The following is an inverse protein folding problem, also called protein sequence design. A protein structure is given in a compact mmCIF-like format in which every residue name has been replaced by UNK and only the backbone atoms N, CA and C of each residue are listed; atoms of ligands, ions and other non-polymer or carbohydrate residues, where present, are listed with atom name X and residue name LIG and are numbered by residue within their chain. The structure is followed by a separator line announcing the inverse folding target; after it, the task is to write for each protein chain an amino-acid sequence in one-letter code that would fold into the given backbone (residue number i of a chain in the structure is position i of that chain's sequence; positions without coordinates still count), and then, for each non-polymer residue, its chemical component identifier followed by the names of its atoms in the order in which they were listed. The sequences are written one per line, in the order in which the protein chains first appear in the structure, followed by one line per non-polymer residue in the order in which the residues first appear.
data_IF_823076339696
#
_entry.id   IF_823076339696
#
_cell.length_a   1.000
_cell.length_b   1.000
_cell.length_c   1.000
_cell.angle_alpha   90.00
_cell.angle_beta   90.00
_cell.angle_gamma   90.00
#
_symmetry.space_group_name_H-M   'P 1'
#
loop_
_entity.id
_entity.type
_entity.pdbx_description
1 polymer ?
#
# COMPACT_ATOMS: atom_id res chain seq x y z
N UNK A 1 1.12 2.14 22.05
CA UNK A 1 0.93 2.93 20.55
C UNK A 1 -0.58 2.74 20.42
N UNK A 2 -1.60 3.54 20.02
CA UNK A 2 -2.40 3.05 19.89
C UNK A 2 -2.78 2.72 18.79
N UNK A 3 -3.72 1.20 18.31
CA UNK A 3 -3.74 0.70 16.44
C UNK A 3 -4.77 1.42 16.01
N UNK A 4 -4.33 1.65 14.82
CA UNK A 4 -5.14 2.54 13.60
C UNK A 4 -6.35 1.40 13.18
N UNK A 5 -5.41 0.90 12.58
CA UNK A 5 -6.60 -0.33 11.54
C UNK A 5 -6.04 -1.54 12.59
N UNK A 6 -7.48 -2.30 12.66
CA UNK A 6 -7.67 -3.67 13.53
C UNK A 6 -8.55 -4.57 12.37
N UNK A 7 -8.12 -6.12 12.01
CA UNK A 7 -8.85 -6.62 11.53
C UNK A 7 -9.13 -7.83 12.60
N UNK A 8 -10.17 -8.19 12.41
CA UNK A 8 -10.57 -9.32 13.62
C UNK A 8 -10.74 -10.96 12.92
N UNK A 9 -10.46 -12.23 12.63
CA UNK A 9 -10.83 -13.24 12.14
C UNK A 9 -11.33 -12.93 10.91
N UNK A 10 -10.84 -12.56 10.23
CA UNK A 10 -11.50 -11.76 8.97
C UNK A 10 -11.38 -12.97 7.85
N UNK A 11 -12.35 -13.49 7.24
CA UNK A 11 -12.43 -14.46 6.70
C UNK A 11 -13.52 -13.59 5.41
N UNK A 12 -13.03 -14.30 4.12
CA UNK A 12 -13.53 -13.84 2.66
C UNK A 12 -14.00 -15.08 2.01
N UNK A 13 -15.08 -15.38 1.52
CA UNK A 13 -15.30 -16.18 0.32
C UNK A 13 -15.36 -15.48 -0.88
N UNK A 14 -15.22 -16.27 -2.32
CA UNK A 14 -15.25 -15.93 -3.68
C UNK A 14 -15.84 -17.26 -4.55
N UNK A 15 -16.87 -17.26 -4.96
CA UNK A 15 -17.65 -18.45 -5.59
C UNK A 15 -17.04 -19.56 -5.14
N UNK A 16 -17.42 -20.01 -3.79
CA UNK A 16 -17.50 -21.14 -2.73
C UNK A 16 -15.87 -21.22 -2.70
N UNK A 17 -15.16 -20.33 -2.83
CA UNK A 17 -13.68 -20.65 -2.27
C UNK A 17 -13.42 -19.71 -1.23
N UNK A 18 -13.01 -19.91 -0.64
CA UNK A 18 -12.39 -19.29 1.17
C UNK A 18 -11.17 -18.80 0.57
N UNK A 19 -10.89 -17.61 0.33
CA UNK A 19 -9.61 -16.57 0.26
C UNK A 19 -8.84 -16.57 1.38
N UNK A 20 -9.51 -15.86 2.40
CA UNK A 20 -8.99 -15.36 3.37
C UNK A 20 -9.20 -16.05 4.58
N UNK A 21 -8.49 -16.44 5.71
CA UNK A 21 -9.02 -17.97 6.61
C UNK A 21 -8.73 -17.42 8.29
N UNK A 22 -9.69 -16.37 8.45
CA UNK A 22 -9.57 -15.92 9.82
C UNK A 22 -7.86 -15.38 9.85
N UNK A 23 -8.08 -14.23 9.26
CA UNK A 23 -6.96 -13.18 9.24
C UNK A 23 -7.27 -12.00 10.32
N UNK A 24 -6.40 -12.35 11.30
CA UNK A 24 -6.10 -11.00 12.65
C UNK A 24 -5.20 -10.56 12.60
N UNK A 25 -5.28 -9.07 12.66
CA UNK A 25 -4.31 -8.03 12.09
C UNK A 25 -4.41 -6.70 12.98
N UNK A 26 -3.40 -6.29 13.44
CA UNK A 26 -2.86 -4.86 13.74
C UNK A 26 -2.24 -3.71 13.05
N UNK A 27 -2.49 -2.67 12.77
CA UNK A 27 -1.48 -1.67 11.96
C UNK A 27 -1.50 -0.73 12.49
N UNK A 28 -0.41 0.23 13.04
CA UNK A 28 -0.28 1.24 13.80
C UNK A 28 0.70 2.40 12.99
N UNK A 29 0.20 3.77 13.19
CA UNK A 29 0.82 4.85 12.84
C UNK A 29 2.45 4.75 12.92
N UNK A 30 2.58 5.81 12.09
CA UNK A 30 4.01 5.33 12.06
C UNK A 30 4.74 4.68 11.51
N UNK A 31 4.20 3.53 10.71
CA UNK A 31 5.02 2.08 10.63
C UNK A 31 4.47 2.18 9.02
N UNK A 32 5.54 1.35 8.15
CA UNK A 32 5.20 0.79 7.21
C UNK A 32 5.27 -0.17 7.04
N UNK A 33 3.93 -1.68 6.62
CA UNK A 33 3.98 -3.30 7.07
C UNK A 33 3.37 -2.93 5.82
N UNK A 34 4.51 -3.92 4.86
CA UNK A 34 4.71 -4.90 3.78
C UNK A 34 3.54 -6.09 3.17
N UNK A 35 2.43 -5.77 2.58
CA UNK A 35 2.43 -7.28 2.55
C UNK A 35 3.36 -8.02 1.63
N UNK A 36 3.58 -9.37 1.61
CA UNK A 36 4.46 -10.29 0.52
C UNK A 36 4.02 -11.72 0.69
N UNK A 37 4.04 -12.58 -0.30
CA UNK A 37 3.62 -13.82 -0.72
C UNK A 37 3.24 -13.86 -1.98
N UNK A 38 3.45 -15.06 -2.73
CA UNK A 38 2.90 -15.72 -3.53
C UNK A 38 1.31 -14.89 -4.54
N UNK A 39 1.80 -15.11 -5.68
CA UNK A 39 0.48 -14.83 -6.67
C UNK A 39 -0.78 -15.58 -5.99
N UNK A 40 -2.23 -15.00 -5.78
CA UNK A 40 -3.00 -15.70 -4.70
C UNK A 40 -2.91 -16.08 -3.79
N UNK A 41 -2.33 -15.55 -2.87
CA UNK A 41 -2.21 -15.24 -1.45
C UNK A 41 -3.13 -14.96 -0.60
N UNK A 42 -3.72 -13.91 -1.46
CA UNK A 42 -5.06 -13.14 -1.07
C UNK A 42 -4.13 -11.35 -0.54
N UNK A 43 -3.14 -11.12 -0.77
CA UNK A 43 -2.37 -10.05 -0.43
C UNK A 43 -3.53 -8.01 -0.81
N UNK A 44 -4.12 -8.82 -2.39
CA UNK A 44 -5.00 -7.71 -2.61
C UNK A 44 -6.70 -7.57 -1.92
N UNK A 45 -6.67 -8.83 -2.07
CA UNK A 45 -8.02 -9.73 -1.21
C UNK A 45 -8.08 -8.90 0.38
N UNK A 46 -7.24 -9.15 0.97
CA UNK A 46 -6.81 -8.63 2.16
C UNK A 46 -6.29 -6.94 2.29
N UNK A 47 -5.87 -6.36 1.27
CA UNK A 47 -6.02 -4.87 1.23
C UNK A 47 -7.15 -4.06 0.33
N UNK A 48 -8.28 -5.02 0.08
CA UNK A 48 -9.33 -4.68 -0.23
C UNK A 48 -10.89 -4.75 0.91
N UNK A 49 -10.26 -5.33 1.74
CA UNK A 49 -11.07 -5.86 3.03
C UNK A 49 -10.56 -4.54 3.59
N UNK A 50 -9.29 -4.24 4.09
CA UNK A 50 -8.58 -3.03 4.99
C UNK A 50 -9.07 -1.89 4.46
N UNK A 51 -9.43 -1.90 3.14
CA UNK A 51 -9.47 -0.40 2.64
C UNK A 51 -11.91 -0.45 2.99
N UNK A 52 -12.26 -1.53 3.19
CA UNK A 52 -13.94 -1.69 3.25
C UNK A 52 -14.70 -1.58 1.63
N UNK A 53 -13.54 -1.41 0.86
CA UNK A 53 -13.87 -2.00 -0.40
C UNK A 53 -14.85 -3.22 -1.06
N UNK A 54 -14.19 -4.42 -0.01
CA UNK A 54 -14.88 -5.70 0.08
C UNK A 54 -14.98 -5.77 1.39
N UNK A 55 -16.29 -6.44 1.68
CA UNK A 55 -16.83 -6.72 3.36
C UNK A 55 -16.47 -8.40 3.11
N UNK A 56 -15.92 -8.28 4.56
CA UNK A 56 -16.05 -9.66 5.57
C UNK A 56 -16.87 -10.53 5.24
N UNK A 57 -16.87 -11.61 4.87
CA UNK A 57 -17.74 -12.74 5.10
C UNK A 57 -17.99 -12.99 6.97
N UNK A 58 -17.03 -13.24 7.50
CA UNK A 58 -17.18 -12.94 8.90
C UNK A 58 -15.78 -12.40 9.43
N UNK A 59 -15.53 -12.15 10.77
CA UNK A 59 -14.99 -11.29 11.54
C UNK A 59 -15.09 -10.04 11.11
N UNK A 60 -14.58 -8.77 11.91
CA UNK A 60 -14.51 -7.37 11.52
C UNK A 60 -13.21 -6.29 11.61
N UNK A 61 -13.34 -5.53 10.51
CA UNK A 61 -12.25 -4.68 11.17
C UNK A 61 -12.78 -3.20 11.63
N UNK A 62 -11.98 -2.18 12.07
CA UNK A 62 -11.93 -1.45 12.72
C UNK A 62 -11.00 -0.11 12.49
N UNK A 63 -11.58 0.94 12.29
CA UNK A 63 -10.67 2.06 11.93
C UNK A 63 -10.34 3.43 13.15
N UNK A 64 -9.97 3.06 13.86
CA UNK A 64 -9.91 4.07 14.66
C UNK A 64 -10.57 3.99 15.83
N UNK A 65 -10.91 2.58 16.08
CA UNK A 65 -11.70 2.57 17.22
C UNK A 65 -13.13 2.18 16.91
N UNK A 66 -13.61 2.60 15.57
CA UNK A 66 -14.93 2.10 15.46
C UNK A 66 -15.14 1.64 13.95
N UNK A 67 -16.08 0.21 13.75
CA UNK A 67 -16.30 -0.62 12.54
C UNK A 67 -16.45 0.44 11.21
N UNK A 68 -15.53 -0.52 10.08
CA UNK A 68 -15.01 0.28 9.14
C UNK A 68 -16.46 0.32 8.56
N UNK A 69 -17.58 -0.39 8.43
CA UNK A 69 -18.45 -0.51 7.97
C UNK A 69 -19.34 0.59 8.62
N UNK A 70 -18.87 1.28 9.41
CA UNK A 70 -20.33 2.37 10.05
C UNK A 70 -20.00 3.50 9.62
N UNK A 71 -18.59 3.70 8.80
CA UNK A 71 -18.42 5.04 7.81
C UNK A 71 -19.15 4.96 6.37
N UNK A 72 -19.67 6.30 6.51
CA UNK A 72 -20.07 7.03 5.16
C UNK A 72 -18.78 7.49 4.06
N UNK A 73 -19.23 7.17 3.37
CA UNK A 73 -17.80 6.92 2.03
C UNK A 73 -16.57 8.60 2.05
N UNK A 74 -17.47 9.89 2.67
CA UNK A 74 -16.90 11.10 2.63
C UNK A 74 -16.30 11.06 3.69
N UNK A 75 -16.67 10.53 5.23
CA UNK A 75 -16.21 10.97 6.06
C UNK A 75 -14.66 9.35 6.02
N UNK A 76 -15.39 8.41 5.59
CA UNK A 76 -13.98 7.22 5.48
C UNK A 76 -12.99 7.85 4.25
N UNK A 77 -12.96 8.19 3.16
CA UNK A 77 -11.75 8.33 2.68
C UNK A 77 -11.59 10.09 2.81
N UNK A 78 -11.57 10.63 4.13
CA UNK A 78 -10.77 11.70 5.34
C UNK A 78 -9.70 10.92 5.62
N UNK A 79 -10.35 9.22 6.29
CA UNK A 79 -9.00 9.10 7.15
C UNK A 79 -8.74 7.72 6.49
N UNK A 80 -8.54 7.54 4.83
CA UNK A 80 -7.92 6.28 4.19
C UNK A 80 -7.59 6.73 2.97
N UNK A 81 -6.68 6.78 2.31
CA UNK A 81 -6.64 6.93 1.01
C UNK A 81 -6.14 5.46 -0.04
N UNK A 82 -6.39 5.08 -1.05
CA UNK A 82 -6.06 3.77 -2.05
C UNK A 82 -5.80 4.14 -3.05
N UNK A 83 -4.40 3.53 -3.09
CA UNK A 83 -3.63 3.30 -4.04
C UNK A 83 -4.08 1.88 -4.76
N UNK A 84 -5.00 2.03 -6.05
CA UNK A 84 -5.60 0.40 -6.66
C UNK A 84 -4.35 -0.25 -7.64
N UNK A 85 -4.42 -1.68 -7.95
CA UNK A 85 -3.43 -1.95 -8.87
C UNK A 85 -3.29 -1.50 -10.32
N UNK A 86 -4.62 -1.35 -10.26
CA UNK A 86 -5.37 -0.79 -11.99
C UNK A 86 -5.13 0.53 -11.73
N UNK A 87 -4.37 1.43 -13.11
CA UNK A 87 -4.48 3.03 -12.76
C UNK A 87 -4.90 3.70 -14.24
N UNK A 88 -6.36 3.34 -14.58
CA UNK A 88 -6.91 3.57 -15.57
C UNK A 88 -7.74 4.88 -15.50
N UNK A 89 -7.53 6.50 -15.67
CA UNK A 89 -8.47 7.23 -15.77
C UNK A 89 -8.95 7.42 -17.31
N UNK A 90 -9.89 7.00 -17.62
CA UNK A 90 -10.14 7.42 -18.63
C UNK A 90 -10.78 8.30 -19.80
N UNK A 91 -10.93 9.50 -18.88
CA UNK A 91 -11.11 10.97 -19.08
C UNK A 91 -10.22 11.89 -19.34
N UNK A 92 -10.15 12.56 -20.46
CA UNK A 92 -9.16 13.18 -20.72
C UNK A 92 -9.07 15.00 -19.57
N UNK A 93 -8.33 14.26 -18.71
CA UNK A 93 -7.97 15.24 -17.60
C UNK A 93 -6.39 15.35 -17.56
N UNK A 94 -6.06 16.72 -17.48
CA UNK A 94 -4.23 16.80 -16.96
C UNK A 94 -4.02 15.96 -15.82
N UNK A 95 -2.65 15.75 -15.52
CA UNK A 95 -1.97 15.24 -14.33
C UNK A 95 -2.37 16.01 -13.27
N UNK A 96 -2.35 17.18 -13.05
CA UNK A 96 -2.59 18.17 -12.15
C UNK A 96 -3.73 17.77 -11.43
N UNK A 97 -5.06 18.14 -12.75
CA UNK A 97 -6.64 17.65 -11.92
C UNK A 97 -6.69 16.53 -11.24
N UNK A 98 -5.97 15.05 -11.91
CA UNK A 98 -6.03 13.81 -11.31
C UNK A 98 -5.53 14.24 -9.86
N UNK A 99 -4.45 14.73 -9.68
CA UNK A 99 -3.61 14.97 -8.43
C UNK A 99 -4.64 15.60 -7.35
N UNK A 100 -5.37 16.80 -8.07
CA UNK A 100 -5.98 17.51 -7.38
C UNK A 100 -7.51 17.12 -6.93
N UNK A 101 -7.96 15.77 -7.93
CA UNK A 101 -9.65 15.01 -7.22
C UNK A 101 -8.63 14.32 -5.47
N UNK A 102 -7.74 13.97 -5.23
CA UNK A 102 -7.00 13.56 -3.91
C UNK A 102 -7.68 14.30 -3.11
N UNK A 103 -7.85 15.85 -3.14
CA UNK A 103 -8.51 16.93 -2.03
C UNK A 103 -10.53 16.76 -2.09
N UNK A 104 -10.23 16.06 -2.69
CA UNK A 104 -12.27 16.01 -2.94
C UNK A 104 -12.77 15.80 -1.72
N UNK A 105 -12.55 14.54 -1.09
CA UNK A 105 -13.07 14.11 0.37
C UNK A 105 -13.07 15.83 1.68
N UNK A 106 -12.27 16.72 1.66
CA UNK A 106 -11.88 17.52 2.31
C UNK A 106 -12.67 18.75 2.08
N UNK A 107 -12.78 19.70 3.10
CA UNK A 107 -13.83 20.67 2.94
C UNK A 107 -12.52 21.14 2.08
N UNK A 108 -13.49 22.37 1.37
CA UNK A 108 -12.25 23.18 0.24
C UNK A 108 -11.63 24.56 1.00
N UNK A 109 -10.62 24.15 0.53
CA UNK A 109 -9.22 25.57 1.27
C UNK A 109 -8.25 25.54 0.15
N UNK A 110 -8.58 26.56 -0.70
CA UNK A 110 -7.97 26.44 -1.56
C UNK A 110 -6.02 26.24 -1.30
N UNK A 111 -5.60 27.44 -0.35
CA UNK A 111 -4.37 27.46 -0.15
C UNK A 111 -3.80 26.14 0.72
N UNK A 112 -4.43 25.56 1.63
CA UNK A 112 -4.31 24.06 1.69
C UNK A 112 -4.25 22.97 0.59
N UNK A 113 -5.18 23.07 -0.55
CA UNK A 113 -5.30 22.26 -1.36
C UNK A 113 -4.35 22.35 -2.65
N UNK A 114 -3.53 23.68 -2.63
CA UNK A 114 -2.98 23.89 -3.84
C UNK A 114 -1.31 23.31 -3.52
N UNK A 115 -1.41 23.52 -1.98
CA UNK A 115 -0.17 23.12 -1.31
C UNK A 115 0.34 21.80 -1.60
N UNK A 116 -0.92 20.96 -0.75
CA UNK A 116 -0.71 19.34 -0.81
C UNK A 116 -0.72 18.81 -2.30
N UNK A 117 -1.42 19.74 -3.23
CA UNK A 117 -1.44 19.03 -4.76
C UNK A 117 0.37 19.51 -5.62
N UNK A 118 0.87 20.54 -4.80
CA UNK A 118 2.13 20.92 -5.20
C UNK A 118 3.30 19.84 -4.68
N UNK A 119 3.33 19.62 -3.06
CA UNK A 119 3.72 18.77 -2.72
C UNK A 119 4.13 17.05 -3.33
N UNK A 120 2.66 16.85 -3.59
CA UNK A 120 2.58 15.59 -3.99
C UNK A 120 3.20 15.26 -5.47
N UNK A 121 2.86 16.23 -6.38
CA UNK A 121 3.41 16.00 -7.59
C UNK A 121 5.00 16.20 -7.72
N UNK A 122 5.69 17.06 -6.70
CA UNK A 122 6.96 17.18 -6.49
C UNK A 122 7.69 15.57 -6.48
N UNK A 123 6.77 15.16 -5.15
CA UNK A 123 7.25 14.05 -4.71
C UNK A 123 7.14 12.85 -5.34
N UNK A 124 6.10 12.71 -6.54
CA UNK A 124 5.95 11.87 -7.63
C UNK A 124 7.20 12.25 -8.60
N UNK A 125 7.86 13.44 -8.84
CA UNK A 125 8.31 14.03 -10.24
C UNK A 125 7.44 14.35 -11.52
N UNK A 126 6.60 14.70 -11.43
CA UNK A 126 5.13 15.19 -12.92
C UNK A 126 5.33 16.24 -12.67
N UNK A 127 6.40 17.90 -12.34
CA UNK A 127 6.52 18.81 -13.06
C UNK A 127 6.25 18.82 -14.15
N UNK A 128 6.77 18.39 -15.23
CA UNK A 128 7.33 18.06 -16.89
C UNK A 128 6.07 17.89 -17.31
N UNK A 129 5.05 16.92 -16.29
CA UNK A 129 4.06 16.60 -17.22
C UNK A 129 2.66 17.07 -16.59
N UNK A 130 2.34 17.80 -15.91
CA UNK A 130 1.88 18.38 -15.17
C UNK A 130 0.39 18.74 -16.09
N UNK A 131 0.60 19.54 -17.14
CA UNK A 131 -0.20 19.78 -18.02
C UNK A 131 -0.78 19.14 -19.06
N UNK A 132 0.10 17.61 -19.06
CA UNK A 132 -0.26 16.62 -20.06
C UNK A 132 -1.76 16.10 -19.58
N UNK A 133 -2.45 15.66 -20.44
CA UNK A 133 -3.70 14.37 -20.66
C UNK A 133 -2.90 12.98 -19.88
N UNK A 134 -3.60 12.47 -19.14
CA UNK A 134 -4.02 11.51 -18.51
C UNK A 134 -3.70 9.74 -19.08
N UNK A 135 -4.34 10.39 -20.57
CA UNK A 135 -4.74 9.33 -21.39
C UNK A 135 -3.20 9.13 -21.99
N UNK A 136 -2.33 10.10 -22.31
CA UNK A 136 -1.44 10.08 -22.97
C UNK A 136 -0.06 9.84 -22.31
N UNK A 137 -0.18 8.93 -20.90
CA UNK A 137 1.13 9.16 -20.10
C UNK A 137 1.47 7.33 -20.48
N UNK A 138 2.85 7.12 -19.92
CA UNK A 138 3.19 5.79 -20.15
C UNK A 138 2.64 4.63 -18.93
N UNK A 139 2.64 3.74 -19.02
CA UNK A 139 2.07 2.96 -17.53
C UNK A 139 2.85 3.62 -15.84
N UNK A 140 4.02 3.73 -16.45
CA UNK A 140 5.21 4.40 -14.96
C UNK A 140 4.28 5.91 -14.44
N UNK A 141 4.32 6.69 -15.60
CA UNK A 141 3.81 8.10 -15.49
C UNK A 141 2.14 8.20 -14.92
N UNK A 142 1.73 6.90 -15.49
CA UNK A 142 0.33 6.89 -14.81
C UNK A 142 0.59 6.58 -13.53
N UNK A 143 1.11 5.63 -13.23
CA UNK A 143 1.25 4.93 -11.92
C UNK A 143 1.67 5.98 -10.78
N UNK A 144 2.47 7.05 -11.05
CA UNK A 144 3.26 7.76 -10.45
C UNK A 144 2.02 8.84 -10.20
N UNK A 145 1.52 8.92 -11.12
CA UNK A 145 -0.31 10.16 -11.03
C UNK A 145 -1.20 9.55 -10.44
N UNK A 146 -1.42 8.33 -10.12
CA UNK A 146 -2.01 7.97 -9.10
C UNK A 146 -1.63 7.56 -7.69
N UNK A 147 -0.47 7.54 -7.59
CA UNK A 147 0.49 7.97 -6.36
C UNK A 147 0.44 9.10 -5.83
N UNK A 148 0.67 9.88 -6.61
CA UNK A 148 0.63 11.29 -6.28
C UNK A 148 -0.79 11.55 -6.17
N UNK A 149 -1.51 11.57 -6.40
CA UNK A 149 -3.76 11.78 -5.88
C UNK A 149 -3.71 11.09 -4.25
N UNK A 150 -3.14 9.56 -4.33
CA UNK A 150 -2.94 9.21 -3.07
C UNK A 150 -2.53 10.13 -2.09
N UNK A 151 -1.48 10.56 -2.40
CA UNK A 151 -0.23 11.31 -1.35
C UNK A 151 -1.17 13.27 -1.40
N UNK A 152 -1.61 13.95 -2.35
CA UNK A 152 -2.42 14.65 -2.21
C UNK A 152 -3.65 14.58 -1.49
N UNK A 153 -4.85 13.08 -0.82
CA UNK A 153 -5.26 12.98 -0.19
C UNK A 153 -5.20 13.15 1.12
N UNK A 154 -3.75 13.37 1.58
CA UNK A 154 -2.91 13.34 2.96
C UNK A 154 -4.15 12.63 4.41
N UNK A 155 -3.89 11.73 4.20
CA UNK A 155 -4.31 10.82 5.18
C UNK A 155 -3.65 9.69 6.24
N UNK A 156 -4.63 9.30 7.36
CA UNK A 156 -3.53 8.64 8.78
C UNK A 156 -3.66 7.70 8.26
N UNK A 157 -4.44 6.88 7.01
CA UNK A 157 -3.75 5.38 6.48
C UNK A 157 -3.71 5.51 5.04
N UNK A 158 -2.44 4.70 4.45
CA UNK A 158 -2.03 4.51 2.98
C UNK A 158 -2.62 3.32 2.56
N UNK A 159 -3.38 2.82 1.62
CA UNK A 159 -3.11 1.63 1.40
C UNK A 159 -2.79 1.15 -0.19
N UNK A 160 -1.61 0.78 -0.34
CA UNK A 160 -1.01 0.61 -1.73
C UNK A 160 -1.36 -0.42 -2.61
N UNK A 161 -1.61 -1.00 -3.30
CA UNK A 161 -1.46 -2.19 -3.94
C UNK A 161 -0.46 -1.70 -5.12
N UNK A 162 1.02 -2.74 -4.83
CA UNK A 162 1.65 -2.89 -6.06
C UNK A 162 2.49 -1.66 -6.57
N UNK A 163 2.59 -0.32 -5.81
CA UNK A 163 3.01 1.00 -6.33
C UNK A 163 4.34 1.04 -6.98
N UNK A 164 5.34 0.13 -7.14
CA UNK A 164 6.32 0.47 -8.32
C UNK A 164 6.38 -0.99 -9.31
N UNK A 165 5.10 -1.66 -9.39
CA UNK A 165 4.98 -2.69 -10.33
C UNK A 165 5.65 -1.86 -12.22
N UNK A 166 5.14 -0.96 -11.95
CA UNK A 166 5.19 -0.30 -13.69
C UNK A 166 6.46 0.77 -13.82
N UNK A 167 7.45 0.35 -12.40
CA UNK A 167 8.82 1.54 -12.69
C UNK A 167 9.76 1.35 -12.71
N UNK A 168 10.95 1.94 -12.82
CA UNK A 168 12.12 1.80 -13.03
C UNK A 168 12.71 1.87 -11.77
N UNK A 169 13.91 1.51 -11.58
CA UNK A 169 14.50 1.62 -10.22
C UNK A 169 14.69 2.90 -9.22
N UNK A 170 14.78 4.13 -10.75
CA UNK A 170 14.81 4.97 -9.53
C UNK A 170 13.43 5.81 -9.01
N UNK A 171 12.49 5.65 -9.64
CA UNK A 171 11.13 5.34 -9.57
C UNK A 171 10.69 5.24 -8.35
N UNK A 172 10.99 3.61 -8.41
CA UNK A 172 10.96 2.66 -7.37
C UNK A 172 11.08 3.16 -5.90
N UNK A 173 12.36 3.61 -6.21
CA UNK A 173 13.32 3.84 -4.85
C UNK A 173 12.56 5.15 -4.34
N UNK A 174 11.94 6.30 -5.05
CA UNK A 174 11.66 7.44 -5.05
C UNK A 174 10.22 7.21 -4.48
N UNK A 175 9.55 6.39 -4.95
CA UNK A 175 8.04 5.62 -4.57
C UNK A 175 7.92 5.23 -2.76
N UNK A 176 8.86 4.63 -3.01
CA UNK A 176 8.96 3.88 -1.56
C UNK A 176 9.70 4.76 -0.75
N UNK A 177 10.37 5.98 -0.83
CA UNK A 177 11.00 6.82 -0.11
C UNK A 177 9.84 8.09 0.43
N UNK A 178 9.29 8.38 -0.72
CA UNK A 178 8.00 8.77 -0.35
C UNK A 178 6.73 8.09 0.50
N UNK A 179 7.26 7.33 0.51
CA UNK A 179 5.99 6.07 1.66
C UNK A 179 6.33 6.00 3.24
N UNK A 180 8.11 5.85 2.93
CA UNK A 180 8.33 6.23 4.62
C UNK A 180 7.88 7.49 4.94
N UNK A 181 8.90 8.36 4.47
CA UNK A 181 8.61 9.95 4.88
C UNK A 181 6.72 10.20 5.65
N UNK A 182 5.78 9.36 4.90
CA UNK A 182 4.83 9.45 5.11
C UNK A 182 4.39 8.87 6.60
N UNK A 183 5.15 7.31 6.59
CA UNK A 183 4.74 6.91 7.92
C UNK A 183 5.89 7.70 9.21
N UNK A 184 7.25 8.40 8.61
CA UNK A 184 7.95 9.02 9.48
C UNK A 184 7.17 10.51 10.17
N UNK A 185 5.99 10.99 9.10
CA UNK A 185 5.10 12.26 9.41
C UNK A 185 4.13 11.51 10.39
N UNK A 186 3.91 10.16 10.71
CA UNK A 186 3.11 9.29 11.73
C UNK A 186 1.64 8.44 10.77
N UNK A 187 1.61 8.80 9.49
CA UNK A 187 0.57 7.93 8.77
C UNK A 187 1.25 6.18 9.28
N UNK A 188 -0.08 5.52 9.25
CA UNK A 188 0.11 3.96 9.00
C UNK A 188 0.12 3.57 7.32
N UNK A 189 1.27 2.79 7.08
CA UNK A 189 1.06 2.21 5.64
C UNK A 189 1.22 0.73 5.44
N UNK A 190 0.32 0.85 4.63
CA UNK A 190 0.16 -1.11 4.33
C UNK A 190 0.52 -0.85 2.81
N UNK A 191 1.52 -1.80 2.35
CA UNK A 191 1.89 -1.35 0.98
C UNK A 191 1.77 -3.04 0.62
N UNK A 192 0.94 -3.25 -0.28
CA UNK A 192 1.56 -4.86 -1.54
C UNK A 192 2.84 -4.76 -2.26
N UNK A 193 4.26 -5.82 -1.89
CA UNK A 193 5.52 -5.42 -2.76
C UNK A 193 5.38 -6.99 -3.63
N UNK A 194 5.90 -6.95 -4.73
CA UNK A 194 6.38 -8.79 -5.44
C UNK A 194 8.16 -8.82 -4.64
N UNK A 195 9.05 -7.47 -4.73
CA UNK A 195 10.37 -7.60 -4.47
C UNK A 195 10.10 -7.20 -2.95
N UNK A 196 10.82 -8.90 -2.44
CA UNK A 196 11.28 -8.79 -1.40
C UNK A 196 12.57 -8.16 -0.76
N UNK A 197 13.23 -7.72 -1.68
CA UNK A 197 14.19 -6.68 -1.18
C UNK A 197 13.91 -5.63 -1.16
N UNK A 198 13.19 -4.90 -1.90
CA UNK A 198 12.49 -4.06 -1.85
C UNK A 198 11.51 -3.33 -0.45
N UNK A 199 10.69 -4.67 -0.10
CA UNK A 199 10.10 -4.97 0.97
C UNK A 199 10.89 -4.84 2.32
N UNK A 200 12.61 -5.57 2.26
CA UNK A 200 13.28 -5.37 3.12
C UNK A 200 14.08 -4.71 3.64
N UNK A 201 13.99 -3.58 2.84
CA UNK A 201 14.52 -1.96 2.46
C UNK A 201 13.77 -1.13 2.55
N UNK A 202 12.70 -1.03 3.19
CA UNK A 202 11.50 0.12 3.31
C UNK A 202 11.04 -0.24 4.59
N UNK A 203 10.60 -1.73 4.75
CA UNK A 203 9.62 -1.71 5.68
C UNK A 203 9.71 -2.17 6.87
N UNK A 204 9.19 -1.65 7.68
CA UNK A 204 9.31 -2.25 9.25
C UNK A 204 8.55 -3.21 9.66
N UNK A 205 7.72 -3.64 9.08
CA UNK A 205 7.05 -4.79 9.55
C UNK A 205 7.10 -5.60 8.57
N UNK A 206 7.28 -7.02 8.11
CA UNK A 206 6.61 -7.71 6.82
C UNK A 206 5.27 -8.51 7.28
N UNK A 207 4.45 -8.73 6.48
CA UNK A 207 3.27 -9.63 6.81
C UNK A 207 3.32 -10.37 5.46
N UNK A 208 4.05 -12.00 6.09
CA UNK A 208 4.12 -12.66 4.92
C UNK A 208 2.75 -13.84 4.94
N UNK A 209 1.92 -13.94 3.66
CA UNK A 209 1.02 -14.37 3.30
C UNK A 209 1.21 -15.61 2.48
N UNK A 210 0.15 -16.65 2.78
CA UNK A 210 0.04 -18.33 1.95
C UNK A 210 -1.03 -18.36 2.30
N UNK A 211 -1.83 -19.02 1.23
CA UNK A 211 -2.84 -19.28 0.92
C UNK A 211 -4.12 -18.67 1.64
N UNK A 212 -4.03 -17.82 2.04
CA UNK A 212 -5.04 -16.84 2.86
C UNK A 212 -4.47 -16.78 4.30
N UNK A 213 -3.76 -17.11 4.68
CA UNK A 213 -3.05 -16.91 6.03
C UNK A 213 -2.08 -16.38 6.13
N UNK A 214 -1.87 -15.96 7.48
CA UNK A 214 -0.38 -15.13 8.17
C UNK A 214 0.61 -16.10 8.23
N UNK A 215 1.81 -16.67 7.47
CA UNK A 215 2.67 -17.49 7.63
C UNK A 215 3.46 -17.38 8.39
N UNK A 216 4.26 -15.70 8.51
CA UNK A 216 4.87 -15.23 9.49
C UNK A 216 4.35 -13.49 9.45
N UNK A 217 4.93 -13.07 10.26
CA UNK A 217 4.36 -11.62 10.75
C UNK A 217 5.42 -11.29 11.63
N UNK A 218 6.25 -10.10 11.50
CA UNK A 218 7.40 -9.46 12.16
C UNK A 218 8.17 -8.27 11.55
N UNK A 219 9.59 -7.98 11.52
CA UNK A 219 10.69 -7.72 11.09
C UNK A 219 11.01 -8.32 10.04
N UNK A 220 11.52 -7.67 8.84
CA UNK A 220 12.20 -8.17 7.97
C UNK A 220 12.93 -9.34 8.47
N UNK A 221 14.11 -8.67 9.09
CA UNK A 221 14.97 -9.99 9.53
C UNK A 221 14.46 -11.57 10.50
N UNK A 222 13.33 -10.92 10.92
CA UNK A 222 12.34 -12.19 11.28
C UNK A 222 11.16 -13.16 10.57
N UNK A 223 10.74 -12.54 9.23
CA UNK A 223 9.78 -12.88 8.69
C UNK A 223 10.70 -13.78 6.87
N UNK A 224 11.72 -12.95 6.51
CA UNK A 224 12.61 -13.04 5.27
C UNK A 224 13.46 -14.15 5.57
N UNK A 225 13.23 -15.49 6.22
CA UNK A 225 14.58 -16.33 6.71
C UNK A 225 14.19 -17.74 5.22
N UNK A 226 15.55 -18.03 4.80
CA UNK A 226 15.21 -19.22 4.02
C UNK A 226 14.21 -20.58 4.34
N UNK A 227 13.91 -20.87 5.44
CA UNK A 227 13.05 -21.89 5.97
C UNK A 227 11.46 -21.26 5.52
N UNK A 228 11.19 -19.96 5.99
CA UNK A 228 9.68 -19.06 5.55
C UNK A 228 9.73 -19.05 3.99
N UNK A 229 10.66 -18.39 3.08
CA UNK A 229 10.82 -18.29 1.94
C UNK A 229 10.83 -19.51 0.86
N UNK A 230 11.25 -20.53 1.58
CA UNK A 230 11.53 -22.57 0.79
C UNK A 230 9.98 -22.90 0.73
N UNK A 231 9.32 -22.51 2.08
CA UNK A 231 8.26 -22.56 2.29
C UNK A 231 6.88 -22.51 1.54
N UNK A 232 7.09 -21.04 1.74
CA UNK A 232 5.94 -20.19 0.86
C UNK A 232 6.11 -19.95 -0.59
N UNK A 233 7.43 -19.96 -0.81
CA UNK A 233 7.11 -19.73 -2.62
C UNK A 233 8.05 -21.04 -3.10
N UNK A 234 8.28 -22.27 -2.34
CA UNK A 234 8.85 -23.32 -2.76
C UNK A 234 9.77 -22.89 -3.89
N UNK A 235 10.60 -22.32 -3.53
CA UNK A 235 11.78 -22.03 -4.25
C UNK A 235 12.88 -21.92 -3.49
N UNK A 236 14.33 -22.70 -3.16
CA UNK A 236 15.64 -22.27 -2.59
C UNK A 236 16.17 -21.02 -3.00
N UNK A 237 16.46 -20.41 -1.84
CA UNK A 237 17.10 -18.88 -1.58
C UNK A 237 17.92 -18.99 -0.40
N UNK A 238 19.03 -18.23 -0.61
CA UNK A 238 19.91 -17.80 0.23
C UNK A 238 19.44 -16.03 0.44
N UNK A 239 19.74 -15.93 2.14
CA UNK A 239 19.48 -14.85 3.21
C UNK A 239 20.86 -14.63 3.15
N UNK A 240 21.23 -13.31 2.61
CA UNK A 240 22.15 -12.85 3.23
C UNK A 240 22.42 -11.32 3.89
N UNK A 241 23.01 -10.75 4.38
CA UNK A 241 22.93 -9.61 5.08
C UNK A 241 23.38 -8.45 4.55
N UNK A 242 22.64 -7.14 3.57
CA UNK A 242 22.76 -6.58 2.75
C UNK A 242 24.11 -5.14 3.34
N UNK A 243 25.16 -5.08 2.16
CA UNK A 243 26.29 -4.76 2.58
C UNK A 243 26.17 -3.15 3.45
N UNK A 244 25.05 -2.56 2.93
CA UNK A 244 24.76 -1.08 3.43
C UNK A 244 23.89 -0.80 4.32
N UNK A 245 22.50 -1.47 4.01
CA UNK A 245 21.92 -1.34 4.92
C UNK A 245 20.97 -2.38 6.35
N UNK A 246 22.23 -3.43 6.28
CA UNK A 246 21.92 -4.04 7.38
C UNK A 246 20.54 -4.48 7.31
N UNK A 247 20.01 -5.12 6.23
CA UNK A 247 18.84 -5.89 6.51
C UNK A 247 18.61 -6.80 5.45
N UNK A 248 17.92 -7.38 5.26
CA UNK A 248 17.86 -9.14 4.28
C UNK A 248 18.02 -8.71 3.12
N UNK A 249 18.76 -9.75 2.38
CA UNK A 249 19.12 -9.25 0.50
C UNK A 249 18.60 -11.43 0.27
N UNK A 250 17.70 -10.98 -0.34
CA UNK A 250 16.93 -12.45 -0.62
C UNK A 250 17.53 -12.77 -1.93
N UNK A 251 18.32 -14.00 -2.28
CA UNK A 251 19.11 -14.81 -3.84
C UNK A 251 18.31 -15.44 -4.38
N UNK A 252 18.26 -15.56 -5.03
CA UNK A 252 17.53 -16.96 -6.02
C UNK A 252 18.41 -17.92 -6.08
N UNK A 253 18.86 -19.25 -5.94
CA UNK A 253 19.88 -20.00 -5.72
C UNK A 253 19.60 -20.95 -7.14
#
# INVERSE_FOLDING_TARGET
MSVLLKLHEVVVRRQQREILHGISLAFEPGTVTALVGPNGAGKSTLLAVAAGDLRADVGEVSLLGKPLASYKAGPLARERAVMPQEHGVRFAFSVEEVVAMGRLPHPPDPVVDDAQVEAAIDAAELQALRLREVQQLSGGESARTTFARVLAQDTPLLLLDEPTAALDLRHQERTLRSVHACAEAGACVIVVLHDLNLAAGYADRIVLLEQGRVAADGTPMQVLTEGNLQRVYQQDVVVLEHPRRGVPLVVVT
#
